data_IF_615798126543
#
_entry.id   IF_615798126543
#
_cell.length_a   1.000
_cell.length_b   1.000
_cell.length_c   1.000
_cell.angle_alpha   90.00
_cell.angle_beta   90.00
_cell.angle_gamma   90.00
#
_symmetry.space_group_name_H-M   'P 1'
#
loop_
_entity.id
_entity.type
_entity.pdbx_description
1 polymer ?
#
# COMPACT_ATOMS: atom_id res chain seq x y z
N UNK A 1 -30.53 21.59 -64.90
CA UNK A 1 -29.68 20.79 -64.04
C UNK A 1 -28.71 21.81 -63.29
N UNK A 2 -29.51 22.13 -61.74
CA UNK A 2 -28.91 22.28 -60.31
C UNK A 2 -29.35 21.93 -59.41
N UNK A 3 -28.53 21.53 -58.36
CA UNK A 3 -29.08 20.86 -57.37
C UNK A 3 -29.97 21.67 -56.38
N UNK A 4 -30.66 20.82 -55.80
CA UNK A 4 -31.36 20.76 -54.45
C UNK A 4 -30.53 20.45 -53.29
N UNK A 5 -30.42 21.51 -52.18
CA UNK A 5 -29.94 21.23 -51.02
C UNK A 5 -30.82 20.04 -50.04
N UNK A 6 -30.94 19.12 -49.28
CA UNK A 6 -31.30 18.62 -48.88
C UNK A 6 -31.40 19.59 -47.12
N UNK A 7 -32.52 19.81 -46.62
CA UNK A 7 -32.59 20.50 -45.75
C UNK A 7 -32.74 19.50 -43.97
N UNK A 8 -31.06 19.44 -43.46
CA UNK A 8 -31.06 19.00 -41.95
C UNK A 8 -31.94 19.54 -40.78
N UNK A 9 -33.29 18.46 -40.58
CA UNK A 9 -34.12 19.02 -39.43
C UNK A 9 -33.42 18.37 -38.19
N UNK A 10 -32.72 18.79 -37.22
CA UNK A 10 -32.19 18.41 -36.50
C UNK A 10 -33.42 18.05 -35.10
N UNK A 11 -34.20 17.43 -34.45
CA UNK A 11 -35.38 17.13 -33.78
C UNK A 11 -34.45 18.49 -32.41
N UNK A 12 -34.48 19.77 -32.34
CA UNK A 12 -35.02 19.66 -30.64
C UNK A 12 -35.37 19.38 -29.80
N UNK A 13 -34.48 18.63 -28.72
CA UNK A 13 -35.01 18.06 -27.40
C UNK A 13 -35.26 19.39 -26.66
N UNK A 14 -36.48 19.88 -26.20
CA UNK A 14 -37.45 20.73 -25.30
C UNK A 14 -37.25 20.11 -24.12
N UNK A 15 -36.43 20.48 -22.83
CA UNK A 15 -37.03 20.04 -21.67
C UNK A 15 -38.48 20.72 -21.13
N UNK A 16 -39.44 20.01 -20.45
CA UNK A 16 -39.94 21.02 -19.88
C UNK A 16 -39.90 22.40 -19.00
N UNK A 17 -40.64 23.37 -19.46
CA UNK A 17 -39.99 24.18 -18.11
C UNK A 17 -40.75 23.98 -17.16
N UNK A 18 -39.56 23.83 -16.08
CA UNK A 18 -39.94 23.92 -14.63
C UNK A 18 -40.84 25.01 -14.04
N UNK A 19 -42.13 24.25 -13.35
CA UNK A 19 -42.58 25.07 -12.39
C UNK A 19 -42.01 26.11 -11.81
N UNK A 20 -42.23 27.72 -12.00
CA UNK A 20 -42.53 28.54 -11.04
C UNK A 20 -41.34 28.43 -9.50
N UNK A 21 -39.48 28.28 -9.65
CA UNK A 21 -38.87 28.69 -8.67
C UNK A 21 -39.68 29.85 -7.90
N UNK A 22 -39.93 29.81 -6.43
CA UNK A 22 -40.32 31.09 -5.66
C UNK A 22 -39.02 32.07 -5.63
N UNK A 23 -39.98 33.41 -6.31
CA UNK A 23 -38.43 34.31 -6.25
C UNK A 23 -37.98 34.66 -4.86
N UNK A 24 -36.82 35.52 -5.01
CA UNK A 24 -35.80 36.30 -4.44
C UNK A 24 -35.55 35.24 -2.71
N UNK A 25 -34.73 35.23 -2.47
CA UNK A 25 -33.82 35.18 -1.42
C UNK A 25 -32.24 34.83 -2.12
N UNK A 26 -31.95 36.37 -2.26
CA UNK A 26 -30.78 36.88 -2.79
C UNK A 26 -30.30 37.54 -0.94
N UNK A 27 -30.02 36.46 -0.68
CA UNK A 27 -29.27 36.85 0.92
C UNK A 27 -27.86 37.24 0.38
N UNK A 28 -27.66 38.83 1.03
CA UNK A 28 -25.95 39.28 0.60
C UNK A 28 -24.86 38.04 1.43
N UNK A 29 -24.26 37.56 0.55
CA UNK A 29 -23.72 36.75 0.72
C UNK A 29 -22.35 37.87 1.66
N UNK A 30 -22.57 37.33 2.97
CA UNK A 30 -21.13 37.93 4.13
C UNK A 30 -19.76 37.69 3.48
N UNK A 31 -19.21 38.80 3.23
CA UNK A 31 -17.97 38.84 3.11
C UNK A 31 -17.14 37.35 3.76
N UNK A 32 -16.74 36.25 2.60
CA UNK A 32 -16.47 35.40 3.51
C UNK A 32 -14.95 35.32 3.99
N UNK A 33 -14.59 34.96 4.80
CA UNK A 33 -13.50 34.93 5.72
C UNK A 33 -12.40 34.94 4.55
N UNK A 34 -11.30 35.08 4.87
CA UNK A 34 -9.88 35.35 3.44
C UNK A 34 -9.82 33.37 3.49
N UNK A 35 -10.37 32.78 2.66
CA UNK A 35 -10.10 31.54 2.13
C UNK A 35 -8.85 31.80 2.01
N UNK A 36 -8.02 30.68 2.77
CA UNK A 36 -6.59 30.73 3.09
C UNK A 36 -6.02 29.87 1.54
N UNK A 37 -4.48 30.09 0.83
CA UNK A 37 -4.40 29.18 0.05
C UNK A 37 -4.35 27.58 -0.14
N UNK A 38 -4.70 27.17 1.43
CA UNK A 38 -5.07 25.28 1.44
C UNK A 38 -6.68 25.50 0.72
N UNK A 39 -7.12 26.54 0.76
CA UNK A 39 -8.90 26.08 0.29
C UNK A 39 -8.55 26.18 -1.18
N UNK A 40 -7.87 27.20 -1.61
CA UNK A 40 -7.68 27.40 -3.23
C UNK A 40 -6.79 25.84 -3.66
N UNK A 41 -5.52 25.57 -2.78
CA UNK A 41 -5.33 24.19 -3.33
C UNK A 41 -6.62 23.26 -3.15
N UNK A 42 -7.47 22.71 -2.03
CA UNK A 42 -8.49 21.97 -1.98
C UNK A 42 -9.71 22.47 -3.27
N UNK A 43 -10.05 23.67 -3.44
CA UNK A 43 -10.78 23.58 -4.81
C UNK A 43 -10.12 23.10 -6.33
N UNK A 44 -8.59 23.28 -6.23
CA UNK A 44 -8.26 23.14 -7.60
C UNK A 44 -8.02 21.60 -7.26
N UNK A 45 -7.76 20.97 -6.45
CA UNK A 45 -7.57 19.66 -6.31
C UNK A 45 -9.09 18.76 -6.38
N UNK A 46 -10.10 19.70 -5.83
CA UNK A 46 -11.81 19.14 -5.97
C UNK A 46 -12.31 19.12 -7.36
N UNK A 47 -11.76 19.98 -8.34
CA UNK A 47 -11.76 20.61 -9.55
C UNK A 47 -11.46 19.32 -10.62
N UNK A 48 -10.12 18.98 -10.05
CA UNK A 48 -9.24 18.05 -10.95
C UNK A 48 -9.40 16.25 -10.35
N UNK A 49 -10.57 16.42 -9.42
CA UNK A 49 -10.93 15.06 -9.33
C UNK A 49 -11.86 14.14 -10.38
N UNK A 50 -11.27 13.27 -10.51
CA UNK A 50 -12.74 12.56 -11.83
C UNK A 50 -14.06 12.22 -11.36
N UNK A 51 -14.60 12.15 -12.15
CA UNK A 51 -16.25 12.02 -12.46
C UNK A 51 -16.25 11.05 -11.17
N UNK A 52 -17.45 11.32 -10.47
CA UNK A 52 -17.92 10.12 -9.38
C UNK A 52 -19.12 9.73 -10.06
N UNK A 53 -19.09 8.11 -10.06
CA UNK A 53 -21.21 7.40 -10.42
C UNK A 53 -21.64 7.56 -9.56
N UNK A 54 -23.00 7.93 -9.32
CA UNK A 54 -23.94 8.22 -8.40
C UNK A 54 -23.97 6.68 -7.56
N UNK A 55 -24.25 6.01 -7.94
CA UNK A 55 -24.62 4.29 -7.36
C UNK A 55 -22.96 4.41 -6.49
N UNK A 56 -21.91 4.44 -6.80
CA UNK A 56 -21.28 4.53 -6.21
C UNK A 56 -20.85 5.23 -4.99
N UNK A 57 -21.16 6.44 -4.89
CA UNK A 57 -21.43 7.07 -3.84
C UNK A 57 -22.89 6.38 -2.87
N UNK A 58 -24.01 6.71 -3.35
CA UNK A 58 -24.62 6.32 -2.67
C UNK A 58 -24.01 4.79 -1.89
N UNK A 59 -23.85 3.99 -2.19
CA UNK A 59 -22.94 2.83 -2.29
C UNK A 59 -21.98 2.87 -0.36
N UNK A 60 -20.88 3.99 -1.07
CA UNK A 60 -20.26 4.84 0.25
C UNK A 60 -21.28 5.58 1.44
N UNK A 61 -21.85 6.10 0.89
CA UNK A 61 -23.12 6.82 2.10
C UNK A 61 -23.72 6.17 3.06
N UNK A 62 -24.33 4.95 2.02
CA UNK A 62 -25.09 3.75 3.13
C UNK A 62 -23.94 2.90 4.24
N UNK A 63 -21.98 2.42 3.50
CA UNK A 63 -21.61 1.73 3.86
C UNK A 63 -21.54 2.75 5.43
N UNK A 64 -21.30 4.31 5.46
CA UNK A 64 -20.58 5.02 6.46
C UNK A 64 -21.43 4.91 7.56
N UNK A 65 -23.17 5.17 7.25
CA UNK A 65 -24.36 5.03 7.85
C UNK A 65 -24.23 3.65 8.86
N UNK A 66 -23.85 2.73 8.23
CA UNK A 66 -24.04 1.30 8.78
C UNK A 66 -23.26 1.19 9.89
N UNK A 67 -22.09 2.16 9.63
CA UNK A 67 -21.00 2.17 10.86
C UNK A 67 -21.07 3.08 11.64
N UNK A 68 -22.12 4.14 11.50
CA UNK A 68 -22.05 5.10 12.46
C UNK A 68 -23.53 4.88 12.94
N UNK A 69 -24.19 3.97 13.07
CA UNK A 69 -25.56 3.75 13.65
C UNK A 69 -26.12 4.28 15.08
N UNK A 70 -24.86 4.11 16.21
CA UNK A 70 -24.67 4.51 17.36
C UNK A 70 -24.49 6.02 17.29
N UNK A 71 -24.09 6.76 16.48
CA UNK A 71 -23.21 8.26 16.88
C UNK A 71 -24.44 9.11 16.24
N UNK A 72 -25.42 8.65 15.37
CA UNK A 72 -26.17 9.94 14.15
C UNK A 72 -27.71 10.22 14.97
N UNK A 73 -28.17 11.25 14.99
CA UNK A 73 -29.30 11.82 15.21
C UNK A 73 -29.99 10.90 14.21
N UNK A 74 -31.20 10.70 14.58
CA UNK A 74 -32.41 10.55 13.20
C UNK A 74 -32.97 11.30 12.43
N UNK A 75 -32.33 12.60 12.71
CA UNK A 75 -32.36 13.56 11.70
C UNK A 75 -31.76 13.24 10.28
N UNK A 76 -30.12 13.58 10.58
CA UNK A 76 -29.07 12.88 10.00
C UNK A 76 -28.82 11.54 9.24
N UNK A 77 -29.66 10.51 9.76
CA UNK A 77 -29.87 8.93 9.39
C UNK A 77 -30.81 9.16 8.06
N UNK A 78 -32.61 9.94 8.38
CA UNK A 78 -32.66 10.49 7.58
C UNK A 78 -32.36 11.11 5.89
N UNK A 79 -31.88 12.04 6.22
CA UNK A 79 -31.17 13.27 5.70
C UNK A 79 -30.54 12.33 4.41
N UNK A 80 -29.69 11.45 5.07
CA UNK A 80 -28.39 10.76 4.30
C UNK A 80 -29.13 9.67 3.82
N UNK A 81 -29.97 8.99 4.30
CA UNK A 81 -31.48 7.60 3.68
C UNK A 81 -31.83 8.67 2.18
N UNK A 82 -31.97 10.13 2.23
CA UNK A 82 -33.04 10.51 0.94
C UNK A 82 -31.79 11.14 0.07
N UNK A 83 -30.72 11.44 0.81
CA UNK A 83 -29.60 11.71 -0.49
C UNK A 83 -29.11 10.26 -1.59
N UNK A 84 -29.20 9.03 -0.72
CA UNK A 84 -28.62 8.14 -1.13
C UNK A 84 -29.86 7.66 -2.30
N UNK A 85 -31.21 7.39 -1.85
CA UNK A 85 -32.24 7.17 -2.46
C UNK A 85 -32.63 8.07 -4.06
N UNK A 86 -31.91 9.63 -3.89
CA UNK A 86 -32.02 10.39 -4.89
C UNK A 86 -30.66 10.04 -5.57
N UNK A 87 -29.43 9.69 -5.21
CA UNK A 87 -28.11 8.50 -5.76
C UNK A 87 -28.45 8.25 -6.95
N UNK A 88 -29.82 6.97 -6.32
CA UNK A 88 -29.78 5.50 -6.71
C UNK A 88 -30.65 6.08 -7.77
N UNK A 89 -31.54 7.06 -8.39
CA UNK A 89 -32.42 7.40 -9.76
C UNK A 89 -31.96 7.36 -10.66
N UNK A 90 -30.30 8.33 -9.98
CA UNK A 90 -29.85 9.24 -11.35
C UNK A 90 -29.25 8.07 -12.42
N UNK A 91 -29.19 8.36 -13.64
CA UNK A 91 -28.61 7.70 -14.60
C UNK A 91 -26.90 7.35 -14.36
N UNK A 92 -26.16 6.24 -14.94
CA UNK A 92 -25.05 5.87 -14.40
C UNK A 92 -24.16 6.82 -15.08
N UNK A 93 -24.58 7.80 -15.44
CA UNK A 93 -23.53 8.80 -16.02
C UNK A 93 -22.39 9.51 -14.86
N UNK A 94 -20.71 9.57 -15.04
CA UNK A 94 -20.17 10.30 -14.20
C UNK A 94 -20.77 11.96 -13.59
N UNK A 95 -20.71 12.38 -12.46
CA UNK A 95 -20.88 13.42 -12.17
C UNK A 95 -19.27 14.30 -11.96
N UNK A 96 -19.60 15.73 -11.92
CA UNK A 96 -18.19 15.83 -11.48
C UNK A 96 -18.53 16.07 -9.95
N UNK A 97 -16.85 16.48 -9.24
CA UNK A 97 -17.38 16.18 -7.64
C UNK A 97 -18.19 17.54 -7.52
N UNK A 98 -18.01 18.67 -7.93
CA UNK A 98 -19.19 19.63 -7.92
C UNK A 98 -20.63 19.17 -7.80
N UNK A 99 -20.86 18.85 -8.60
CA UNK A 99 -22.46 18.00 -9.33
C UNK A 99 -22.65 16.69 -7.73
N UNK A 100 -21.42 16.19 -7.62
CA UNK A 100 -21.73 15.23 -6.33
C UNK A 100 -21.85 15.65 -4.67
N UNK A 101 -21.41 16.55 -4.93
CA UNK A 101 -20.94 17.71 -3.47
C UNK A 101 -22.60 18.12 -3.30
N UNK A 102 -22.84 19.04 -4.63
CA UNK A 102 -24.14 19.45 -4.59
C UNK A 102 -25.54 18.59 -4.57
N UNK A 103 -25.17 17.68 -4.92
CA UNK A 103 -26.72 16.52 -4.54
C UNK A 103 -26.41 16.02 -3.43
N UNK A 104 -25.67 16.12 -2.78
CA UNK A 104 -25.29 15.26 -1.21
C UNK A 104 -25.66 16.53 -0.42
N UNK A 105 -25.47 17.34 -0.45
CA UNK A 105 -26.49 18.64 0.91
C UNK A 105 -27.36 18.60 1.00
N UNK A 106 -27.22 18.82 2.37
CA UNK A 106 -28.92 18.49 2.60
C UNK A 106 -29.87 20.23 2.40
N UNK A 107 -31.14 20.16 2.70
CA UNK A 107 -31.91 21.23 2.33
C UNK A 107 -31.48 23.05 3.29
N UNK A 108 -30.23 22.38 4.12
CA UNK A 108 -29.88 23.45 4.84
C UNK A 108 -28.33 23.74 4.19
N UNK A 109 -28.14 23.17 3.28
CA UNK A 109 -26.53 23.57 2.18
C UNK A 109 -25.34 22.83 3.21
N UNK A 110 -25.49 21.94 3.84
CA UNK A 110 -24.47 21.24 4.21
C UNK A 110 -24.42 19.67 3.89
N UNK A 111 -23.28 18.98 3.79
CA UNK A 111 -23.26 17.74 3.73
C UNK A 111 -23.04 17.14 4.99
N UNK A 112 -24.03 16.14 5.03
CA UNK A 112 -24.07 15.31 6.04
C UNK A 112 -22.73 14.21 6.69
N UNK A 113 -22.55 14.06 7.46
CA UNK A 113 -20.80 13.32 7.78
C UNK A 113 -20.32 12.23 7.06
N UNK A 114 -21.51 11.48 6.95
CA UNK A 114 -21.35 10.06 6.04
C UNK A 114 -21.11 10.93 4.35
N UNK A 115 -21.74 11.75 4.16
CA UNK A 115 -21.44 12.57 2.76
C UNK A 115 -19.85 12.80 2.57
N UNK A 116 -19.93 13.42 3.57
CA UNK A 116 -18.68 13.91 3.92
C UNK A 116 -17.07 12.67 3.43
N UNK A 117 -17.38 12.08 4.50
CA UNK A 117 -17.00 11.15 4.48
C UNK A 117 -16.47 9.74 3.26
N UNK A 118 -18.04 9.68 2.40
CA UNK A 118 -17.93 9.03 1.16
C UNK A 118 -17.72 9.97 0.00
N UNK A 119 -17.60 10.82 -0.22
CA UNK A 119 -16.58 12.24 -0.96
C UNK A 119 -15.29 12.09 -0.84
N UNK A 120 -14.89 11.82 0.46
CA UNK A 120 -13.66 12.04 0.53
C UNK A 120 -12.90 10.33 0.53
N UNK A 121 -13.37 9.29 0.56
CA UNK A 121 -12.99 8.27 -0.17
C UNK A 121 -13.03 8.01 -1.35
N UNK A 122 -14.16 8.46 -2.51
CA UNK A 122 -13.66 8.72 -3.59
C UNK A 122 -12.31 9.50 -3.96
N UNK A 123 -12.29 10.72 -3.35
CA UNK A 123 -11.69 11.40 -3.99
C UNK A 123 -9.65 10.92 -3.53
N UNK A 124 -10.05 10.04 -2.66
CA UNK A 124 -8.73 9.50 -2.42
C UNK A 124 -8.66 7.97 -3.66
N UNK A 125 -9.53 7.47 -3.32
CA UNK A 125 -9.05 6.35 -4.28
C UNK A 125 -8.68 6.88 -5.85
N UNK A 126 -9.59 7.77 -6.44
CA UNK A 126 -9.02 8.70 -7.63
C UNK A 126 -8.05 9.14 -7.86
N UNK A 127 -7.28 9.81 -6.94
CA UNK A 127 -6.19 10.21 -6.67
C UNK A 127 -4.95 8.91 -7.22
N UNK A 128 -5.71 7.98 -6.07
CA UNK A 128 -4.78 6.81 -6.52
C UNK A 128 -4.43 6.03 -7.76
N UNK A 129 -5.65 6.35 -8.67
CA UNK A 129 -5.99 5.60 -10.00
C UNK A 129 -5.05 6.00 -11.12
N UNK A 130 -4.47 8.05 -10.86
CA UNK A 130 -3.84 8.34 -11.67
C UNK A 130 -2.09 8.54 -11.00
N UNK A 131 -1.89 7.98 -9.79
CA UNK A 131 -0.59 8.04 -9.37
C UNK A 131 -0.22 6.31 -9.68
N UNK A 132 -0.86 5.22 -9.98
CA UNK A 132 -0.80 4.36 -9.64
C UNK A 132 -0.30 3.76 -11.76
N UNK A 133 -1.20 4.24 -12.71
CA UNK A 133 -0.62 4.44 -13.70
C UNK A 133 0.62 4.77 -14.13
N UNK A 134 0.86 5.53 -13.92
CA UNK A 134 2.24 6.22 -13.79
C UNK A 134 3.17 5.46 -13.46
N UNK A 135 3.09 4.55 -12.37
CA UNK A 135 3.85 3.23 -12.20
C UNK A 135 4.14 2.21 -13.01
N UNK A 136 3.31 1.93 -13.72
CA UNK A 136 2.91 0.56 -14.66
C UNK A 136 3.77 0.30 -15.80
N UNK A 137 4.62 1.48 -15.91
CA UNK A 137 5.39 1.37 -17.33
C UNK A 137 7.00 0.59 -16.78
N UNK A 138 6.97 1.10 -15.28
CA UNK A 138 8.11 0.64 -14.81
C UNK A 138 8.53 -0.73 -14.53
N UNK A 139 9.55 -1.91 -14.80
CA UNK A 139 9.72 -3.19 -14.22
C UNK A 139 9.84 -2.82 -12.75
N UNK A 140 8.95 -2.10 -11.88
CA UNK A 140 9.59 -1.38 -10.53
C UNK A 140 9.91 -2.78 -9.41
N UNK A 141 8.77 -3.67 -9.72
CA UNK A 141 9.17 -4.44 -8.57
C UNK A 141 10.64 -5.30 -8.80
N UNK A 142 11.02 -5.83 -10.17
CA UNK A 142 12.42 -6.15 -10.33
C UNK A 142 13.79 -5.60 -9.92
N UNK A 143 13.11 -3.98 -10.16
CA UNK A 143 14.37 -3.16 -9.82
C UNK A 143 14.31 -2.45 -8.47
N UNK A 144 13.01 -2.47 -7.55
CA UNK A 144 13.23 -2.49 -6.38
C UNK A 144 13.81 -3.95 -5.39
N UNK A 145 13.57 -5.42 -5.65
CA UNK A 145 14.36 -6.37 -5.63
C UNK A 145 15.70 -6.47 -5.77
N UNK A 146 16.30 -5.40 -6.77
CA UNK A 146 17.99 -5.54 -6.69
C UNK A 146 18.39 -4.36 -5.71
N UNK A 147 17.73 -4.09 -4.96
CA UNK A 147 18.06 -2.70 -3.73
C UNK A 147 17.87 -3.43 -2.84
N UNK A 148 17.88 -4.18 -1.91
CA UNK A 148 17.85 -4.76 -0.23
C UNK A 148 17.61 -2.92 0.45
N UNK A 149 16.69 -3.11 1.00
CA UNK A 149 16.61 -2.41 1.78
C UNK A 149 16.12 -2.54 3.53
N UNK A 150 16.79 -2.10 4.18
CA UNK A 150 16.36 -2.73 5.62
C UNK A 150 15.04 -1.50 6.01
N UNK A 151 14.36 -2.57 6.44
CA UNK A 151 12.69 -1.99 6.73
C UNK A 151 13.27 -2.33 8.69
N UNK A 152 12.09 -1.67 9.28
CA UNK A 152 11.72 -1.44 10.52
C UNK A 152 11.46 -3.20 10.77
N UNK A 153 11.99 -3.53 12.13
CA UNK A 153 11.84 -5.25 12.52
C UNK A 153 10.62 -5.41 12.69
N UNK A 154 9.99 -4.57 13.87
CA UNK A 154 8.85 -4.43 14.47
C UNK A 154 7.84 -3.12 13.97
N UNK A 155 6.81 -2.85 13.62
CA UNK A 155 5.89 -2.07 13.29
C UNK A 155 5.82 -1.18 14.86
N UNK A 156 6.11 -0.12 14.70
CA UNK A 156 5.98 0.86 15.48
C UNK A 156 4.43 1.14 16.23
N UNK A 157 4.00 1.10 17.57
CA UNK A 157 3.03 1.21 17.36
C UNK A 157 1.62 2.81 17.00
N UNK A 158 2.34 3.41 16.65
CA UNK A 158 1.68 4.42 15.82
C UNK A 158 1.74 4.52 14.55
N UNK A 159 2.30 3.97 13.91
CA UNK A 159 2.27 3.32 12.36
C UNK A 159 1.30 2.36 12.46
N UNK A 160 1.33 0.96 13.12
CA UNK A 160 0.16 -0.31 13.11
C UNK A 160 -0.90 0.25 12.51
N UNK A 161 -1.86 1.00 12.53
CA UNK A 161 -3.09 1.10 11.60
C UNK A 161 -2.79 1.26 10.52
N UNK A 162 -1.86 2.20 10.06
CA UNK A 162 -1.71 2.74 9.04
C UNK A 162 -1.09 1.47 7.81
N UNK A 163 0.04 1.05 8.27
CA UNK A 163 0.56 -0.45 7.83
C UNK A 163 -0.35 -1.41 7.60
N UNK A 164 -1.11 -1.70 8.41
CA UNK A 164 -2.54 -2.73 8.34
C UNK A 164 -3.09 -2.20 7.22
N UNK A 165 -3.85 -1.26 7.05
CA UNK A 165 -4.65 -0.37 6.34
C UNK A 165 -3.99 -0.90 5.13
N UNK A 166 -2.94 -0.33 4.78
CA UNK A 166 -2.24 -0.38 3.44
C UNK A 166 -1.67 -1.78 3.18
N UNK A 167 -1.72 -2.70 3.89
CA UNK A 167 -1.91 -4.39 3.38
C UNK A 167 -3.05 -4.87 2.90
N UNK A 168 -4.48 -4.34 3.58
CA UNK A 168 -6.07 -5.14 3.49
C UNK A 168 -6.11 -4.42 2.53
N UNK A 169 -5.67 -2.65 1.91
CA UNK A 169 -6.37 -1.89 1.10
C UNK A 169 -5.42 -2.90 -0.63
N UNK A 170 -4.22 -3.48 -0.15
CA UNK A 170 -3.51 -4.18 -1.22
C UNK A 170 -4.53 -5.19 -1.61
N UNK A 171 -4.98 -5.96 -0.26
CA UNK A 171 -5.36 -7.30 -0.45
C UNK A 171 -7.29 -7.48 -1.04
N UNK A 172 -7.30 -6.12 -0.79
CA UNK A 172 -9.12 -6.28 -1.24
C UNK A 172 -9.03 -5.52 -2.78
N UNK A 173 -8.14 -5.41 -3.15
CA UNK A 173 -7.80 -4.72 -4.87
C UNK A 173 -7.43 -6.01 -5.44
N UNK A 174 -6.70 -7.18 -4.74
CA UNK A 174 -6.69 -8.67 -4.82
C UNK A 174 -7.64 -9.28 -5.08
N UNK A 175 -8.28 -9.42 -4.35
CA UNK A 175 -10.23 -10.03 -4.10
C UNK A 175 -10.47 -9.19 -5.20
N UNK A 176 -10.96 -7.83 -5.39
CA UNK A 176 -11.63 -7.05 -6.69
C UNK A 176 -11.22 -7.76 -7.86
N UNK A 177 -9.75 -7.60 -8.07
CA UNK A 177 -9.45 -8.25 -9.27
C UNK A 177 -9.70 -9.55 -10.26
N UNK A 178 -9.84 -10.33 -8.84
CA UNK A 178 -9.94 -11.58 -9.07
C UNK A 178 -11.54 -11.88 -9.50
N UNK A 179 -12.02 -11.27 -8.58
CA UNK A 179 -14.07 -11.64 -8.79
C UNK A 179 -14.46 -11.08 -10.37
N UNK A 180 -13.68 -9.32 -10.92
CA UNK A 180 -13.82 -9.31 -12.26
C UNK A 180 -12.58 -10.49 -13.20
N UNK A 181 -12.33 -11.91 -13.03
CA UNK A 181 -11.49 -12.34 -14.04
C UNK A 181 -10.49 -11.78 -14.73
N UNK A 182 -9.81 -10.43 -13.91
CA UNK A 182 -8.93 -10.19 -14.55
C UNK A 182 -7.53 -10.81 -13.52
N UNK A 183 -7.55 -11.74 -13.10
CA UNK A 183 -6.41 -12.03 -11.92
C UNK A 183 -4.74 -11.92 -12.22
N UNK A 184 -4.83 -11.92 -13.99
CA UNK A 184 -3.84 -11.80 -14.69
C UNK A 184 -3.50 -10.53 -14.84
N UNK A 185 -4.35 -9.60 -14.59
CA UNK A 185 -4.53 -7.98 -15.30
C UNK A 185 -3.68 -7.02 -14.88
N UNK A 186 -3.32 -6.16 -15.36
CA UNK A 186 -2.63 -4.98 -14.74
C UNK A 186 -2.88 -4.64 -13.50
N UNK A 187 -4.18 -4.41 -13.26
CA UNK A 187 -4.63 -4.03 -11.81
C UNK A 187 -4.12 -4.80 -10.79
N UNK A 188 -4.32 -6.31 -11.05
CA UNK A 188 -4.16 -7.53 -10.16
C UNK A 188 -2.10 -7.23 -10.09
N UNK A 189 -1.40 -7.31 -10.93
CA UNK A 189 -0.30 -6.85 -10.76
C UNK A 189 0.32 -5.53 -9.82
N UNK A 190 -0.31 -4.93 -10.26
CA UNK A 190 -0.55 -3.48 -9.10
C UNK A 190 -0.59 -3.62 -7.78
N UNK A 191 -1.87 -4.38 -7.46
CA UNK A 191 -2.33 -4.79 -6.28
C UNK A 191 -1.12 -5.64 -5.51
N UNK A 192 -0.95 -6.58 -5.95
CA UNK A 192 0.84 -7.41 -5.68
C UNK A 192 1.97 -6.78 -5.61
N UNK A 193 2.22 -5.79 -6.21
CA UNK A 193 3.23 -4.74 -6.39
C UNK A 193 2.66 -3.84 -4.77
N UNK A 194 1.65 -3.10 -4.51
CA UNK A 194 1.47 -2.59 -3.42
C UNK A 194 1.46 -3.56 -1.96
N UNK A 195 1.13 -4.77 -2.23
CA UNK A 195 1.06 -5.72 -1.00
C UNK A 195 2.48 -5.96 -0.87
N UNK A 196 3.60 -6.27 -1.75
CA UNK A 196 4.78 -6.41 -1.68
C UNK A 196 5.67 -5.23 -0.82
N UNK A 197 5.57 -4.07 -1.52
CA UNK A 197 5.85 -2.93 -1.39
C UNK A 197 5.58 -1.91 -0.18
N UNK A 198 4.31 -1.95 0.11
CA UNK A 198 4.00 -1.77 1.15
C UNK A 198 4.86 -1.18 2.89
N UNK A 199 5.19 -2.33 3.11
CA UNK A 199 6.53 -2.54 4.26
C UNK A 199 7.65 -1.78 3.39
N UNK A 200 8.04 -1.87 2.24
CA UNK A 200 9.41 -1.01 1.57
C UNK A 200 9.19 0.56 2.11
N UNK A 201 7.69 1.16 1.46
CA UNK A 201 7.60 2.89 1.88
C UNK A 201 6.96 3.07 2.85
N UNK A 202 6.52 2.37 3.99
CA UNK A 202 6.31 2.55 4.88
C UNK A 202 7.09 3.01 6.11
N UNK A 203 8.07 1.54 5.99
CA UNK A 203 8.83 1.26 7.10
C UNK A 203 10.77 1.01 6.89
N UNK A 204 10.79 1.46 5.62
CA UNK A 204 12.30 1.86 5.26
C UNK A 204 13.18 2.63 6.88
N UNK A 205 13.84 2.41 7.30
CA UNK A 205 14.74 2.69 8.45
C UNK A 205 14.78 4.23 7.87
N UNK A 206 14.48 5.13 8.89
CA UNK A 206 14.96 7.18 8.72
C UNK A 206 16.36 7.04 9.27
N UNK A 207 17.22 7.65 8.65
CA UNK A 207 18.14 8.30 9.49
C UNK A 207 18.27 9.34 10.65
N UNK A 208 16.87 10.14 10.68
CA UNK A 208 16.05 10.40 11.72
C UNK A 208 15.73 10.46 13.11
N UNK A 209 16.13 10.72 14.69
CA UNK A 209 16.05 10.18 15.72
C UNK A 209 14.55 10.88 16.17
N UNK A 210 14.21 10.35 17.29
CA UNK A 210 13.23 10.84 18.50
C UNK A 210 11.76 11.58 17.62
N UNK A 211 11.48 12.51 17.97
CA UNK A 211 10.64 13.23 17.45
C UNK A 211 10.56 13.25 15.54
N UNK A 212 11.61 14.14 15.64
CA UNK A 212 11.79 14.27 13.92
C UNK A 212 11.81 12.44 12.85
N UNK A 213 12.39 11.56 13.58
CA UNK A 213 11.87 10.48 12.78
C UNK A 213 10.72 9.77 12.62
N UNK A 214 9.79 9.89 13.89
CA UNK A 214 8.50 9.67 14.11
C UNK A 214 7.82 10.27 13.29
N UNK A 215 8.07 12.28 12.88
CA UNK A 215 6.68 12.77 12.16
C UNK A 215 7.81 12.46 10.65
N UNK A 216 8.98 12.22 10.53
CA UNK A 216 8.90 11.34 8.57
C UNK A 216 8.24 10.64 8.60
N UNK A 217 7.83 9.06 9.73
CA UNK A 217 7.58 8.06 9.96
C UNK A 217 5.90 8.41 9.30
N UNK A 218 5.32 9.15 10.05
CA UNK A 218 3.73 9.55 9.97
C UNK A 218 3.44 10.55 8.46
N UNK A 219 4.76 10.93 7.91
CA UNK A 219 4.75 11.44 6.71
C UNK A 219 4.44 10.95 5.81
N UNK A 220 5.36 9.81 5.92
CA UNK A 220 5.03 8.13 4.72
C UNK A 220 4.23 7.76 4.87
N UNK A 221 3.25 7.48 6.03
CA UNK A 221 1.66 7.27 6.15
C UNK A 221 1.25 7.88 5.23
N UNK A 222 0.81 9.40 5.71
CA UNK A 222 -0.13 9.97 4.83
C UNK A 222 0.32 10.28 3.48
N UNK A 223 1.80 10.18 3.22
CA UNK A 223 2.30 10.19 1.37
C UNK A 223 1.39 8.69 0.90
N UNK A 224 1.54 7.91 1.75
CA UNK A 224 1.34 6.40 1.26
C UNK A 224 -0.03 6.91 0.84
N UNK A 225 -1.28 7.38 1.82
CA UNK A 225 -2.60 7.06 1.68
C UNK A 225 -2.92 8.60 0.60
N UNK A 226 -1.99 9.07 -0.13
CA UNK A 226 -2.24 10.00 -1.08
C UNK A 226 -1.77 9.43 -2.48
N UNK A 227 -1.05 8.57 -2.80
CA UNK A 227 -1.10 7.64 -3.35
C UNK A 227 0.36 7.93 -4.05
N UNK A 228 0.92 8.55 -3.60
CA UNK A 228 2.60 8.86 -3.85
C UNK A 228 3.49 7.79 -3.02
N UNK A 229 3.56 6.62 -4.26
CA UNK A 229 3.84 5.09 -3.78
C UNK A 229 5.18 5.55 -4.49
N UNK A 230 5.64 6.23 -5.74
CA UNK A 230 6.80 6.33 -6.73
C UNK A 230 7.92 6.96 -5.22
N UNK A 231 6.94 8.28 -5.08
CA UNK A 231 7.94 9.21 -4.17
C UNK A 231 8.61 8.66 -2.86
N UNK A 232 7.74 7.55 -2.86
CA UNK A 232 7.98 6.73 -1.57
C UNK A 232 8.75 5.68 -1.36
N UNK A 233 8.67 5.34 -2.61
CA UNK A 233 9.99 4.04 -2.61
C UNK A 233 11.33 4.58 -3.50
N UNK A 234 11.40 5.81 -3.54
CA UNK A 234 12.31 6.53 -4.09
C UNK A 234 13.29 7.15 -3.10
N UNK A 235 12.11 7.99 -2.41
CA UNK A 235 12.69 8.20 -0.69
C UNK A 235 13.53 7.14 -0.07
N UNK A 236 12.81 5.74 -0.12
CA UNK A 236 13.04 4.75 0.60
C UNK A 236 14.30 4.34 -0.08
N UNK A 237 14.83 3.87 -1.21
CA UNK A 237 16.09 3.64 -1.71
C UNK A 237 17.27 4.80 -1.56
N UNK A 238 16.94 6.00 -1.31
CA UNK A 238 17.87 7.12 -0.98
C UNK A 238 18.37 7.11 0.46
N UNK A 239 17.31 6.76 1.43
CA UNK A 239 17.68 6.68 2.78
C UNK A 239 18.07 5.14 2.98
N UNK A 240 18.15 4.18 1.86
CA UNK A 240 19.07 3.01 2.17
C UNK A 240 20.30 3.13 1.17
N UNK A 241 20.66 4.68 0.38
CA UNK A 241 21.63 4.38 -0.36
C UNK A 241 22.93 4.14 0.44
N UNK A 242 23.74 3.43 1.06
CA UNK A 242 24.56 3.30 1.67
C UNK A 242 25.46 4.51 1.77
N UNK A 243 26.03 5.42 2.41
CA UNK A 243 26.84 5.81 2.50
C UNK A 243 28.14 4.53 2.21
N UNK A 244 28.97 4.97 1.12
CA UNK A 244 29.62 4.53 0.48
C UNK A 244 30.78 3.35 1.53
N UNK A 245 31.08 2.18 1.23
CA UNK A 245 32.51 1.60 1.57
C UNK A 245 32.13 1.85 3.27
N UNK A 246 31.37 1.35 3.50
CA UNK A 246 31.68 0.86 5.29
C UNK A 246 33.12 0.22 5.59
N UNK A 247 34.03 0.94 5.86
CA UNK A 247 35.39 0.52 5.64
C UNK A 247 35.55 -0.59 5.97
N UNK A 248 36.48 -1.83 5.59
CA UNK A 248 36.55 -3.29 6.17
C UNK A 248 37.07 -2.94 7.54
N UNK A 249 36.19 -2.49 8.63
CA UNK A 249 36.45 -2.88 10.00
C UNK A 249 37.32 -3.59 10.01
N UNK A 250 38.99 -3.00 10.81
CA UNK A 250 40.15 -4.15 11.31
C UNK A 250 39.09 -5.30 12.36
N UNK A 251 39.70 -6.54 12.59
CA UNK A 251 39.27 -7.86 12.82
C UNK A 251 39.00 -7.16 15.09
N UNK A 252 39.62 -6.59 15.80
CA UNK A 252 39.78 -5.97 16.34
C UNK A 252 38.74 -4.92 16.93
N UNK A 253 37.77 -4.06 15.52
CA UNK A 253 36.38 -3.04 15.47
C UNK A 253 35.92 -3.78 15.47
N UNK A 254 35.72 -4.90 15.11
CA UNK A 254 34.35 -6.25 14.43
C UNK A 254 34.27 -6.99 16.02
N UNK A 255 34.94 -6.91 16.75
CA UNK A 255 35.01 -7.79 18.04
C UNK A 255 34.73 -6.88 19.10
N UNK A 256 35.15 -5.21 18.96
CA UNK A 256 34.64 -4.29 19.82
C UNK A 256 33.04 -3.99 19.77
N UNK A 257 32.73 -4.19 18.60
CA UNK A 257 31.40 -3.86 17.87
C UNK A 257 30.40 -4.67 18.59
N UNK A 258 30.99 -5.98 18.31
CA UNK A 258 30.05 -7.40 18.67
C UNK A 258 30.18 -7.24 20.63
N UNK A 259 31.15 -7.15 21.30
CA UNK A 259 30.94 -7.05 22.71
C UNK A 259 30.23 -5.76 22.81
N UNK A 260 30.36 -4.59 22.24
CA UNK A 260 29.68 -3.70 23.10
C UNK A 260 27.77 -3.73 22.67
N UNK A 261 27.80 -4.44 21.36
CA UNK A 261 26.49 -4.95 21.18
C UNK A 261 25.93 -5.71 22.16
N UNK A 262 26.56 -6.63 22.43
CA UNK A 262 26.19 -7.65 23.52
C UNK A 262 26.08 -7.13 24.64
N UNK A 263 26.88 -6.15 25.39
CA UNK A 263 26.90 -5.56 26.70
C UNK A 263 25.55 -4.52 26.62
N UNK A 264 25.09 -3.63 25.52
CA UNK A 264 24.12 -2.98 25.53
C UNK A 264 23.05 -3.92 26.06
N UNK A 265 22.85 -5.00 24.97
CA UNK A 265 22.10 -6.34 24.99
C UNK A 265 21.53 -7.21 26.65
N UNK A 266 22.76 -7.01 27.17
CA UNK A 266 22.67 -7.59 28.65
C UNK A 266 21.90 -6.51 29.93
N UNK A 267 22.37 -5.36 29.28
CA UNK A 267 21.74 -3.80 30.05
C UNK A 267 20.26 -3.92 29.75
N UNK A 268 19.50 -4.34 28.64
CA UNK A 268 17.97 -4.40 28.52
C UNK A 268 17.64 -5.92 28.88
N UNK A 269 18.26 -6.85 29.54
CA UNK A 269 18.03 -7.97 30.36
C UNK A 269 17.78 -9.62 29.29
N UNK A 270 18.19 -8.89 27.97
CA UNK A 270 18.22 -10.22 26.60
C UNK A 270 19.62 -11.03 27.03
N UNK A 271 19.77 -11.44 27.82
CA UNK A 271 21.19 -12.36 28.13
C UNK A 271 21.28 -13.81 26.81
N UNK A 272 20.25 -13.83 26.29
CA UNK A 272 19.96 -15.35 25.07
C UNK A 272 20.88 -14.51 23.77
N UNK A 273 20.17 -12.92 23.81
CA UNK A 273 20.35 -12.61 22.17
C UNK A 273 21.59 -11.87 22.29
N UNK A 274 22.39 -11.52 23.74
CA UNK A 274 23.63 -11.20 24.13
C UNK A 274 24.71 -12.21 23.34
N UNK A 275 25.13 -13.42 23.82
CA UNK A 275 25.46 -14.71 23.57
C UNK A 275 25.23 -14.82 22.19
N UNK A 276 24.09 -14.41 21.70
CA UNK A 276 23.94 -15.41 20.05
C UNK A 276 24.40 -14.01 19.34
N UNK A 277 24.64 -12.86 19.87
CA UNK A 277 25.60 -11.84 18.91
C UNK A 277 26.83 -11.97 19.04
N UNK A 278 27.85 -12.48 20.25
CA UNK A 278 29.00 -13.02 20.82
C UNK A 278 29.31 -14.81 20.00
N UNK A 279 27.96 -15.26 19.53
CA UNK A 279 28.45 -16.70 18.82
C UNK A 279 27.98 -17.01 17.74
N UNK A 280 27.35 -15.71 16.73
CA UNK A 280 27.12 -15.84 15.20
C UNK A 280 27.94 -16.13 14.72
N UNK A 281 28.52 -16.82 13.81
CA UNK A 281 29.00 -16.77 12.86
C UNK A 281 29.44 -15.92 12.03
N UNK A 282 30.07 -15.51 12.10
CA UNK A 282 31.26 -14.16 11.30
C UNK A 282 30.48 -13.94 9.59
N UNK A 283 30.26 -13.07 8.57
CA UNK A 283 29.99 -12.67 7.96
C UNK A 283 31.19 -13.26 7.06
N UNK A 284 31.05 -13.88 5.64
CA UNK A 284 32.28 -14.48 4.92
C UNK A 284 32.79 -12.55 3.87
N UNK A 285 34.07 -12.46 3.73
CA UNK A 285 34.51 -11.10 3.24
C UNK A 285 33.64 -10.97 1.84
N UNK A 286 32.84 -9.90 1.64
CA UNK A 286 32.17 -9.58 0.38
C UNK A 286 33.42 -9.43 -0.72
N UNK A 287 34.46 -10.51 -0.60
CA UNK A 287 35.50 -10.09 -2.11
C UNK A 287 35.08 -11.39 -3.41
N UNK A 288 35.71 -11.36 -4.24
CA UNK A 288 35.71 -12.38 -5.97
C UNK A 288 35.51 -13.60 -4.81
N UNK A 289 36.58 -14.17 -4.44
CA UNK A 289 36.78 -15.36 -3.57
C UNK A 289 35.17 -15.92 -3.25
N UNK A 290 35.24 -15.18 -1.93
CA UNK A 290 33.47 -15.25 -1.46
C UNK A 290 32.53 -15.57 -2.37
N UNK A 291 32.38 -14.96 -3.47
CA UNK A 291 31.56 -14.77 -4.73
C UNK A 291 31.92 -16.56 -5.53
N UNK A 292 33.16 -16.50 -6.10
CA UNK A 292 33.12 -17.65 -6.53
C UNK A 292 32.78 -18.95 -5.77
N UNK A 293 33.21 -19.01 -4.43
CA UNK A 293 32.37 -19.87 -3.36
C UNK A 293 30.71 -20.22 -3.75
N UNK A 294 30.39 -19.13 -4.09
CA UNK A 294 28.76 -18.91 -3.78
C UNK A 294 28.19 -19.58 -5.16
N UNK A 295 28.99 -18.99 -6.01
CA UNK A 295 28.24 -19.35 -7.35
C UNK A 295 28.35 -20.53 -8.19
N UNK A 296 30.15 -21.41 -7.80
CA UNK A 296 29.94 -22.87 -8.18
C UNK A 296 28.62 -23.68 -7.90
N UNK A 297 28.58 -24.27 -8.86
CA UNK A 297 27.29 -24.96 -8.84
C UNK A 297 27.81 -26.39 -8.64
N UNK A 298 28.55 -26.53 -7.99
CA UNK A 298 29.23 -28.29 -7.85
C UNK A 298 28.35 -28.03 -6.34
N UNK A 299 28.66 -27.00 -5.85
CA UNK A 299 28.53 -26.83 -4.04
C UNK A 299 27.26 -26.18 -4.10
N UNK A 300 26.34 -25.74 -4.60
CA UNK A 300 25.02 -25.65 -4.43
C UNK A 300 24.30 -27.11 -4.47
N UNK A 301 23.49 -26.61 -3.36
CA UNK A 301 22.19 -27.64 -3.08
C UNK A 301 21.41 -28.36 -4.57
N UNK A 302 21.63 -29.56 -4.80
CA UNK A 302 21.41 -29.93 -5.89
C UNK A 302 19.99 -29.54 -5.99
N UNK A 303 19.73 -28.74 -7.50
CA UNK A 303 18.60 -27.50 -7.45
C UNK A 303 17.63 -28.47 -6.86
N UNK A 304 16.63 -28.50 -6.15
CA UNK A 304 15.53 -28.73 -5.65
C UNK A 304 14.90 -29.29 -6.65
N UNK A 305 14.70 -30.65 -7.18
CA UNK A 305 14.13 -31.19 -8.24
C UNK A 305 12.59 -30.80 -8.20
N UNK A 306 12.18 -29.62 -9.02
CA UNK A 306 10.86 -29.70 -9.73
C UNK A 306 9.89 -30.50 -9.21
N UNK A 307 9.62 -31.06 -7.63
CA UNK A 307 8.69 -31.54 -7.58
C UNK A 307 7.82 -30.76 -7.68
N UNK A 308 6.36 -31.17 -8.93
CA UNK A 308 5.35 -30.20 -8.87
C UNK A 308 4.55 -29.91 -7.37
N UNK A 309 4.71 -28.58 -7.23
CA UNK A 309 3.68 -27.59 -6.31
C UNK A 309 2.18 -28.99 -6.38
N UNK A 310 2.38 -29.74 -6.47
CA UNK A 310 1.26 -30.62 -6.80
C UNK A 310 0.02 -30.26 -5.60
N UNK A 311 -0.49 -29.56 -5.38
CA UNK A 311 -1.58 -29.33 -4.26
C UNK A 311 -0.98 -29.68 -2.75
N UNK A 312 0.03 -29.10 -2.72
CA UNK A 312 0.08 -29.22 -0.92
C UNK A 312 -0.57 -28.16 -0.11
N UNK A 313 -1.59 -28.78 0.19
CA UNK A 313 -2.47 -28.19 1.20
C UNK A 313 -1.39 -27.27 2.48
N UNK A 314 -2.03 -26.21 2.65
CA UNK A 314 -1.39 -25.11 3.57
C UNK A 314 -1.66 -26.60 5.03
N UNK A 315 -1.14 -27.29 5.15
CA UNK A 315 -1.47 -28.16 6.91
C UNK A 315 -0.84 -27.29 7.71
N UNK A 316 -1.85 -26.66 8.21
CA UNK A 316 -1.58 -25.93 9.67
C UNK A 316 0.16 -26.47 10.28
N UNK A 317 0.60 -25.43 10.25
CA UNK A 317 1.93 -25.25 10.31
C UNK A 317 2.44 -25.90 11.18
N UNK A 318 3.14 -27.05 11.48
CA UNK A 318 3.84 -28.14 12.19
C UNK A 318 4.77 -26.44 13.47
N UNK A 319 5.23 -26.96 14.23
CA UNK A 319 6.18 -26.40 15.51
C UNK A 319 6.84 -25.28 14.28
N UNK A 320 6.33 -23.65 14.40
CA UNK A 320 6.99 -23.07 13.65
C UNK A 320 8.58 -22.75 13.68
N UNK A 321 8.80 -23.39 11.81
CA UNK A 321 10.16 -22.76 11.43
C UNK A 321 10.63 -21.63 12.53
N UNK A 322 11.93 -21.30 13.04
CA UNK A 322 12.18 -20.02 13.95
C UNK A 322 12.00 -18.69 12.73
N UNK A 323 11.72 -17.99 13.44
CA UNK A 323 11.05 -16.83 12.75
C UNK A 323 11.80 -16.01 11.93
N UNK A 324 12.01 -16.24 10.11
CA UNK A 324 12.94 -15.36 9.45
C UNK A 324 13.27 -14.18 10.51
N UNK A 325 14.40 -13.91 10.29
CA UNK A 325 14.74 -12.59 11.35
C UNK A 325 14.87 -11.66 10.02
N UNK A 326 15.38 -12.47 9.27
CA UNK A 326 15.65 -11.09 7.73
C UNK A 326 14.91 -11.03 7.04
N UNK A 327 14.66 -10.02 6.59
CA UNK A 327 13.99 -9.02 5.42
C UNK A 327 14.03 -9.93 3.82
N UNK A 328 13.11 -10.18 3.49
CA UNK A 328 13.37 -10.47 2.20
C UNK A 328 13.75 -9.18 1.35
N UNK A 329 13.84 -8.92 -0.01
CA UNK A 329 14.12 -8.11 -0.74
C UNK A 329 13.01 -6.69 -0.84
N UNK A 330 11.78 -7.09 -0.81
CA UNK A 330 10.70 -6.10 -0.77
C UNK A 330 10.59 -5.20 1.10
N UNK A 331 11.52 -6.46 1.70
CA UNK A 331 11.46 -5.47 3.23
C UNK A 331 10.39 -5.82 3.88
N UNK A 332 9.67 -6.52 2.97
CA UNK A 332 8.54 -7.27 3.94
C UNK A 332 8.82 -8.37 5.58
N UNK A 333 8.73 -8.54 6.60
CA UNK A 333 8.82 -9.12 7.20
C UNK A 333 7.61 -10.04 8.10
N UNK A 334 8.08 -11.46 8.84
CA UNK A 334 6.60 -11.99 9.39
C UNK A 334 6.04 -11.07 10.35
N UNK A 335 6.54 -9.77 11.17
CA UNK A 335 6.53 -9.06 11.96
C UNK A 335 5.24 -8.13 10.77
N UNK A 336 5.24 -7.88 10.34
CA UNK A 336 4.66 -6.98 9.44
C UNK A 336 3.60 -7.88 9.13
N UNK A 337 3.39 -9.08 8.87
CA UNK A 337 1.97 -9.66 8.47
C UNK A 337 1.46 -10.38 9.50
N UNK A 338 2.37 -10.12 10.89
CA UNK A 338 1.05 -10.29 12.14
C UNK A 338 0.21 -9.37 12.59
N UNK A 339 0.35 -8.05 11.70
CA UNK A 339 -0.78 -7.15 11.99
C UNK A 339 -1.98 -7.71 11.47
N UNK A 340 -2.18 -8.05 10.33
CA UNK A 340 -3.02 -9.29 9.72
C UNK A 340 -4.01 -9.99 10.38
N UNK A 341 -2.88 -10.66 11.29
CA UNK A 341 -3.66 -11.77 12.48
C UNK A 341 -4.54 -11.03 13.37
N UNK A 342 -4.50 -9.87 13.48
CA UNK A 342 -5.83 -9.56 14.19
C UNK A 342 -7.04 -9.16 14.38
N UNK A 343 -7.38 -9.15 12.55
CA UNK A 343 -8.27 -8.41 12.02
C UNK A 343 -8.66 -10.19 11.15
N UNK A 344 -10.00 -10.85 11.46
CA UNK A 344 -10.47 -12.01 10.80
C UNK A 344 -11.20 -11.73 9.34
N UNK A 345 -11.19 -10.67 8.89
CA UNK A 345 -11.37 -10.62 7.43
C UNK A 345 -10.31 -10.35 6.73
N UNK A 346 -9.26 -9.48 7.35
CA UNK A 346 -7.76 -9.61 6.88
C UNK A 346 -6.89 -10.87 6.62
N UNK A 347 -7.11 -11.74 7.43
CA UNK A 347 -7.18 -13.51 7.59
C UNK A 347 -7.56 -14.43 6.45
N UNK A 348 -8.96 -13.50 6.20
CA UNK A 348 -9.51 -14.54 5.14
C UNK A 348 -8.70 -12.94 3.78
N UNK A 349 -8.43 -12.18 3.69
CA UNK A 349 -7.91 -11.45 2.48
C UNK A 349 -7.00 -12.27 2.18
N UNK A 350 -5.57 -12.36 3.29
CA UNK A 350 -4.32 -12.86 3.22
C UNK A 350 -4.07 -14.43 3.12
N UNK A 351 -4.89 -15.14 3.05
CA UNK A 351 -5.30 -16.50 2.67
C UNK A 351 -5.79 -16.74 1.61
N UNK A 352 -6.82 -16.02 0.83
CA UNK A 352 -7.04 -16.03 -0.65
C UNK A 352 -5.75 -15.73 -1.40
N UNK A 353 -5.06 -14.56 -1.21
CA UNK A 353 -3.73 -14.28 -1.95
C UNK A 353 -2.83 -15.71 -1.59
N UNK A 354 -2.77 -15.80 -0.68
CA UNK A 354 -1.34 -17.25 -0.42
C UNK A 354 -2.09 -18.28 -1.06
N UNK A 355 -3.63 -18.23 -1.74
CA UNK A 355 -3.69 -19.32 -2.28
C UNK A 355 -3.75 -19.42 -3.76
N UNK A 356 -3.77 -17.73 -4.16
CA UNK A 356 -3.58 -17.43 -5.68
C UNK A 356 -2.13 -17.90 -5.90
N UNK A 357 -0.90 -17.19 -4.87
CA UNK A 357 0.11 -17.55 -5.01
C UNK A 357 0.92 -19.04 -5.37
N UNK A 358 0.10 -20.08 -4.74
CA UNK A 358 0.12 -21.50 -4.59
C UNK A 358 -0.24 -21.69 -5.52
N UNK A 359 -1.39 -21.47 -6.10
CA UNK A 359 -1.61 -22.10 -7.25
C UNK A 359 -0.76 -21.59 -8.53
N UNK A 360 0.24 -20.56 -8.42
CA UNK A 360 1.02 -19.85 -9.80
C UNK A 360 -0.07 -18.92 -10.30
N UNK A 361 -1.43 -18.28 -10.05
CA UNK A 361 -2.34 -17.38 -10.19
C UNK A 361 -2.11 -15.58 -9.78
N UNK A 362 -0.96 -15.65 -10.09
CA UNK A 362 -0.34 -14.36 -10.20
C UNK A 362 0.11 -13.74 -11.45
N UNK A 363 0.03 -12.69 -11.77
CA UNK A 363 0.62 -11.95 -13.05
C UNK A 363 2.20 -12.12 -13.37
N UNK A 364 2.41 -12.16 -14.83
CA UNK A 364 3.58 -13.04 -15.09
C UNK A 364 5.02 -11.75 -14.43
N UNK A 365 5.01 -10.65 -13.91
CA UNK A 365 5.96 -10.15 -13.62
C UNK A 365 6.38 -9.75 -12.25
N UNK A 366 5.26 -10.96 -11.00
CA UNK A 366 5.16 -10.93 -9.56
C UNK A 366 6.73 -12.17 -9.82
N UNK A 367 6.42 -13.54 -10.51
CA UNK A 367 7.65 -14.44 -9.59
C UNK A 367 8.91 -14.30 -10.18
N UNK A 368 9.00 -13.97 -11.09
CA UNK A 368 10.60 -13.10 -11.39
C UNK A 368 10.93 -12.90 -9.73
N UNK A 369 10.74 -11.60 -9.54
CA UNK A 369 10.49 -10.53 -8.12
C UNK A 369 10.79 -11.50 -6.78
N UNK A 370 9.74 -12.17 -6.99
CA UNK A 370 9.77 -13.44 -5.66
C UNK A 370 10.51 -14.60 -5.65
N UNK A 371 10.96 -14.98 -6.82
CA UNK A 371 11.76 -16.19 -6.77
C UNK A 371 13.30 -15.18 -6.87
N UNK A 372 13.62 -14.01 -6.25
CA UNK A 372 15.13 -13.33 -5.97
C UNK A 372 15.05 -13.60 -4.78
N UNK A 373 16.42 -13.27 -4.36
CA UNK A 373 16.88 -14.02 -2.51
C UNK A 373 17.77 -12.99 -2.62
N UNK A 374 17.98 -12.61 -1.13
CA UNK A 374 19.19 -11.51 -0.67
C UNK A 374 20.17 -12.98 -0.67
N UNK A 375 20.98 -13.04 -0.91
CA UNK A 375 22.55 -13.68 -0.49
C UNK A 375 23.02 -13.12 0.34
N UNK A 376 23.15 -14.18 1.57
CA UNK A 376 24.14 -13.54 2.75
C UNK A 376 25.54 -14.72 2.74
N UNK A 377 26.51 -14.55 3.27
CA UNK A 377 27.42 -15.34 3.02
C UNK A 377 28.38 -15.46 4.53
N UNK A 378 27.81 -16.95 5.17
CA UNK A 378 28.27 -16.97 6.44
C UNK A 378 29.85 -17.63 6.13
N UNK A 379 30.85 -17.34 7.52
CA UNK A 379 31.93 -18.05 7.33
C UNK A 379 32.04 -19.15 8.13
N UNK A 380 32.35 -20.29 7.86
CA UNK A 380 32.37 -21.69 8.61
C UNK A 380 33.76 -21.76 9.32
N UNK A 381 33.36 -22.64 10.72
CA UNK A 381 34.87 -22.56 11.43
C UNK A 381 36.04 -23.36 10.27
N UNK A 382 35.99 -24.14 9.52
CA UNK A 382 36.57 -24.95 8.86
C UNK A 382 37.23 -24.05 7.95
N UNK A 383 36.60 -22.51 7.34
CA UNK A 383 37.33 -21.24 6.77
C UNK A 383 36.04 -21.65 5.77
N UNK A 384 35.55 -22.31 5.17
CA UNK A 384 34.62 -21.95 3.90
C UNK A 384 33.26 -21.61 4.08
N UNK A 385 32.83 -21.18 3.21
CA UNK A 385 31.96 -20.20 2.86
C UNK A 385 30.54 -21.22 3.22
N UNK A 386 29.12 -20.66 3.52
CA UNK A 386 27.60 -21.20 3.37
C UNK A 386 26.76 -19.67 3.57
N UNK A 387 26.47 -20.21 2.00
CA UNK A 387 25.32 -18.84 1.10
C UNK A 387 24.13 -19.50 2.34
N UNK A 388 23.53 -18.75 2.62
CA UNK A 388 21.70 -18.05 3.01
C UNK A 388 21.33 -17.44 1.86
N UNK A 389 20.34 -18.09 1.25
CA UNK A 389 19.45 -17.00 0.60
C UNK A 389 18.06 -16.94 1.61
N UNK A 390 17.43 -15.99 1.39
CA UNK A 390 16.87 -15.07 2.19
C UNK A 390 15.89 -14.56 1.14
N UNK A 391 14.34 -15.19 0.86
CA UNK A 391 13.50 -14.98 -0.04
C UNK A 391 12.71 -13.97 0.67
N UNK A 392 11.36 -13.46 0.31
CA UNK A 392 10.20 -12.66 0.57
C UNK A 392 9.50 -13.55 1.15
#
# INVERSE_FOLDING_TARGET
VAPTAPGDATPGFTLPASPTAPAARQTALRPWPRIGDRFAALAEALRNAPAVVPSDLARLINAELECDEHTLTSRAVADAAMTVAALATLPPHPLSLAQAIELSMDSEGYLSAAAQAALFHLAVATAECKTFQAAEAHPLMETQARHPLPTLQDVPPILQAAVRGALVQALERLRAERSEGAATGTGSSRAWKLFILAPRMLLARTALQGPQGRAELLGRATAFQRGEWLQLLQSARRACDPARDAPALPPDEVCERKRRQACAKVQWGEVSRARQVLTAAELAPGNEATWAALTDRNTSPSRAANRGFAGAALAPAGPASPPQRAPGLSGMRAEHLKLLLQDVNAIELLAEAATQLAQARVPADIPPALAMARLTALRKPDGGVRGIATGD
#
